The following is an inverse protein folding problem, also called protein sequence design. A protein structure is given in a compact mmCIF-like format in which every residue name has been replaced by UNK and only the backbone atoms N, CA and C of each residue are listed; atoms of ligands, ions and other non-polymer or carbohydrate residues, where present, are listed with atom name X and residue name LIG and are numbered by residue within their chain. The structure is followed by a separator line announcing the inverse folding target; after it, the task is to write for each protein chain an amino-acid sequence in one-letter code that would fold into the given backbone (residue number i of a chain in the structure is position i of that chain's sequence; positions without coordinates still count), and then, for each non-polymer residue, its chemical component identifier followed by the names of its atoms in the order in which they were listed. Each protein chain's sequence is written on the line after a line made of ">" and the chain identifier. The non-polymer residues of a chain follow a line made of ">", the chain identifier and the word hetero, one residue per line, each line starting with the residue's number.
data_IF_265789630368
#
_entry.id   IF_265789630368
#
_cell.length_a   1.000
_cell.length_b   1.000
_cell.length_c   1.000
_cell.angle_alpha   90.00
_cell.angle_beta   90.00
_cell.angle_gamma   90.00
#
_symmetry.space_group_name_H-M   'P 1'
#
loop_
_entity.id
_entity.type
_entity.pdbx_description
1 polymer ?
#
# COMPACT_ATOMS: atom_id res chain seq x y z
N UNK A 1 -11.83 5.41 -3.80
CA UNK A 1 -10.80 5.09 -3.10
C UNK A 1 -11.03 6.20 -2.00
N UNK A 2 -10.09 4.91 -0.64
CA UNK A 2 -10.38 6.53 0.44
C UNK A 2 -9.48 7.51 0.44
N UNK A 3 -9.94 8.82 0.81
CA UNK A 3 -9.28 9.96 0.64
C UNK A 3 -8.69 9.82 1.75
N UNK A 4 -7.22 10.17 1.48
CA UNK A 4 -6.31 11.24 2.52
C UNK A 4 -6.85 11.93 3.80
N UNK A 5 -8.20 12.79 3.65
CA UNK A 5 -8.90 12.69 5.39
C UNK A 5 -9.11 11.59 5.69
N UNK A 6 -9.83 11.03 4.86
CA UNK A 6 -10.52 9.85 5.74
C UNK A 6 -9.10 8.98 6.49
N UNK A 7 -8.12 8.49 6.40
CA UNK A 7 -7.13 8.03 6.77
C UNK A 7 -6.62 8.58 7.94
N UNK A 8 -6.62 10.05 7.68
CA UNK A 8 -5.97 10.73 9.02
C UNK A 8 -7.40 10.48 9.90
N UNK A 9 -8.61 11.02 9.99
CA UNK A 9 -9.58 11.45 10.55
C UNK A 9 -10.08 9.76 11.15
N UNK A 10 -10.02 8.60 10.96
CA UNK A 10 -9.57 7.63 11.35
C UNK A 10 -8.82 6.92 11.98
N UNK A 11 -7.46 7.64 12.23
CA UNK A 11 -6.65 7.39 13.09
C UNK A 11 -6.02 5.88 12.62
N UNK A 12 -6.23 5.66 11.11
CA UNK A 12 -5.95 3.90 10.45
C UNK A 12 -4.21 3.90 10.72
N UNK A 13 -3.52 2.74 11.01
CA UNK A 13 -2.70 2.75 11.40
C UNK A 13 -1.56 1.50 10.09
N UNK A 14 -2.68 0.50 9.90
CA UNK A 14 -2.57 -0.23 8.80
C UNK A 14 -4.04 -0.15 7.74
N UNK A 15 -3.25 0.02 6.33
CA UNK A 15 -4.03 -0.35 5.37
C UNK A 15 -3.82 -1.55 4.80
N UNK A 16 -4.51 -2.67 4.80
CA UNK A 16 -4.51 -3.49 3.91
C UNK A 16 -5.79 -3.95 3.08
N UNK A 17 -4.76 -4.41 1.65
CA UNK A 17 -4.59 -3.97 0.39
C UNK A 17 -5.31 -5.48 -0.06
N UNK A 18 -6.31 -5.73 -0.59
CA UNK A 18 -6.12 -6.70 -2.08
C UNK A 18 -7.26 -6.42 -3.14
N UNK A 19 -7.07 -7.25 -4.12
CA UNK A 19 -8.32 -7.00 -5.22
C UNK A 19 -7.26 -7.91 -6.63
N UNK A 20 -8.01 -7.00 -7.31
CA UNK A 20 -7.80 -7.52 -8.64
C UNK A 20 -7.36 -6.21 -9.72
N UNK A 21 -6.43 -5.86 -11.00
CA UNK A 21 -4.99 -6.38 -11.14
C UNK A 21 -4.36 -6.50 -10.25
N UNK A 22 -3.48 -7.21 -9.34
CA UNK A 22 -2.14 -7.23 -8.65
C UNK A 22 -1.44 -6.08 -9.21
N UNK A 23 -0.83 -6.46 -10.68
CA UNK A 23 0.45 -5.80 -11.18
C UNK A 23 0.01 -3.90 -11.61
N UNK A 24 -1.63 -4.34 -11.41
CA UNK A 24 -1.94 -2.65 -12.26
C UNK A 24 -2.85 -1.70 -10.73
N UNK A 25 -4.27 -2.32 -10.50
CA UNK A 25 -4.98 -1.81 -10.18
C UNK A 25 -4.70 -1.74 -9.00
N UNK A 26 -4.16 -2.88 -8.06
CA UNK A 26 -3.32 -3.02 -6.77
C UNK A 26 -1.94 -2.17 -6.66
N UNK A 27 -1.26 -2.32 -7.42
CA UNK A 27 0.30 -1.85 -7.16
C UNK A 27 -0.07 0.01 -7.96
N UNK A 28 -0.57 0.30 -8.63
CA UNK A 28 -0.61 1.55 -8.48
C UNK A 28 -1.64 2.37 -7.16
N UNK A 29 -2.71 1.32 -6.58
CA UNK A 29 -2.91 2.04 -5.35
C UNK A 29 -2.09 2.11 -4.37
N UNK A 30 -1.08 1.12 -4.65
CA UNK A 30 -0.16 0.83 -2.97
C UNK A 30 0.55 1.84 -3.16
N UNK A 31 1.12 1.79 -4.45
CA UNK A 31 2.34 3.00 -4.58
C UNK A 31 2.23 4.15 -4.59
N UNK A 32 0.52 4.71 -5.25
CA UNK A 32 0.58 5.56 -4.74
C UNK A 32 0.24 6.08 -3.11
N UNK A 33 -0.54 5.35 -2.64
CA UNK A 33 -0.28 5.19 -1.18
C UNK A 33 0.27 5.28 0.25
N UNK A 34 1.87 4.56 -0.64
CA UNK A 34 3.12 4.71 -0.07
C UNK A 34 3.46 6.38 -0.30
N UNK A 35 3.32 6.94 -1.39
CA UNK A 35 4.22 8.20 -2.17
C UNK A 35 2.87 9.24 -0.72
N UNK A 36 1.85 9.03 -0.63
CA UNK A 36 1.00 10.33 -0.24
C UNK A 36 1.48 9.63 1.58
N UNK A 37 1.71 8.71 2.01
CA UNK A 37 2.33 8.06 3.19
C UNK A 37 4.06 8.89 3.47
N UNK A 38 4.37 8.82 2.20
CA UNK A 38 6.15 9.43 2.39
C UNK A 38 6.11 10.64 2.54
N UNK A 39 4.97 11.33 2.04
CA UNK A 39 4.68 13.10 1.63
C UNK A 39 4.11 13.44 3.08
N UNK A 40 3.75 12.87 4.27
CA UNK A 40 2.69 12.85 4.96
C UNK A 40 1.75 13.54 4.83
N UNK A 41 1.03 13.27 3.75
CA UNK A 41 -0.39 13.36 2.90
C UNK A 41 -1.56 12.51 3.81
N UNK A 42 -0.60 11.72 4.73
CA UNK A 42 -1.81 10.56 5.37
C UNK A 42 -1.64 10.75 7.03
N UNK A 43 -0.67 11.70 7.47
CA UNK A 43 -1.20 11.91 9.09
C UNK A 43 -1.41 13.70 8.75
N UNK A 44 -2.17 13.99 10.35
CA UNK A 44 -2.52 15.36 10.58
C UNK A 44 -1.30 15.58 11.58
N UNK A 45 -0.19 15.35 11.48
CA UNK A 45 1.10 15.99 12.66
C UNK A 45 2.07 16.73 11.55
N UNK A 46 2.08 18.03 11.62
CA UNK A 46 2.86 18.66 11.57
C UNK A 46 4.13 18.81 11.32
N UNK A 47 4.95 18.16 10.55
CA UNK A 47 6.63 18.49 10.53
C UNK A 47 7.17 19.83 11.21
N UNK A 48 6.41 21.02 10.92
CA UNK A 48 7.23 22.56 11.72
C UNK A 48 7.21 22.55 12.73
N UNK A 49 6.24 21.62 13.56
CA UNK A 49 5.38 22.00 14.94
C UNK A 49 6.39 20.58 16.17
N UNK A 50 5.96 19.48 15.00
CA UNK A 50 6.60 18.49 16.23
C UNK A 50 7.11 17.33 15.06
N UNK A 51 8.63 17.56 14.62
CA UNK A 51 9.52 16.81 13.48
C UNK A 51 9.43 15.22 13.79
N UNK A 52 9.52 14.66 15.45
CA UNK A 52 9.66 13.80 15.76
C UNK A 52 7.99 12.79 15.57
N UNK A 53 7.21 13.57 15.97
CA UNK A 53 6.24 13.20 15.83
C UNK A 53 4.96 13.11 14.91
N UNK A 54 5.53 13.83 13.67
CA UNK A 54 5.53 13.44 12.31
C UNK A 54 6.01 12.47 11.03
N UNK A 55 7.40 12.11 11.94
CA UNK A 55 8.13 10.71 11.21
C UNK A 55 7.73 9.91 11.87
N UNK A 56 7.33 9.74 13.26
CA UNK A 56 6.51 8.65 13.94
C UNK A 56 5.45 8.00 13.03
N UNK A 57 4.74 9.27 12.75
CA UNK A 57 3.10 9.00 11.80
C UNK A 57 3.50 8.66 10.83
N UNK A 58 4.33 8.86 10.25
CA UNK A 58 4.46 8.61 8.40
C UNK A 58 5.24 7.26 8.75
N UNK A 59 6.03 6.81 9.58
CA UNK A 59 6.66 5.33 9.52
C UNK A 59 5.75 4.46 9.97
N UNK A 60 4.64 4.84 10.93
CA UNK A 60 3.97 3.88 11.72
C UNK A 60 2.31 3.64 10.92
N UNK A 61 2.38 4.30 9.88
CA UNK A 61 1.38 3.67 8.97
C UNK A 61 1.62 2.97 8.23
N UNK A 62 1.56 1.36 8.22
CA UNK A 62 1.47 0.17 7.65
C UNK A 62 0.71 0.29 6.23
N UNK A 63 1.40 -0.12 5.28
CA UNK A 63 0.36 -0.55 4.03
C UNK A 63 0.71 -2.15 3.57
N UNK A 64 -0.04 -2.86 3.76
CA UNK A 64 0.58 -3.98 3.91
C UNK A 64 -0.66 -4.70 2.48
N UNK A 65 -0.17 -5.68 2.06
CA UNK A 65 -0.49 -6.23 0.51
C UNK A 65 -1.13 -7.81 1.26
N UNK A 66 -2.14 -8.11 0.95
CA UNK A 66 -2.86 -9.31 0.94
C UNK A 66 -2.48 -10.49 0.38
N UNK A 67 -1.31 -10.76 0.26
CA UNK A 67 -1.08 -11.92 -0.97
C UNK A 67 -1.92 -12.69 -1.48
N UNK A 68 -2.17 -13.45 -1.11
CA UNK A 68 -3.17 -14.93 -1.22
C UNK A 68 -4.58 -14.17 -1.78
N UNK A 69 -5.04 -12.97 -1.77
CA UNK A 69 -6.11 -12.03 -1.77
C UNK A 69 -5.93 -11.33 -3.47
N UNK A 70 -4.85 -11.03 -3.96
CA UNK A 70 -4.40 -10.94 -4.81
C UNK A 70 -4.69 -11.30 -5.85
N UNK A 71 -5.07 -11.17 -7.23
CA UNK A 71 -4.86 -11.89 -8.46
C UNK A 71 -4.78 -11.03 -9.52
N UNK A 72 -4.66 -11.60 -10.63
CA UNK A 72 -4.60 -10.90 -11.72
C UNK A 72 -4.92 -11.68 -12.99
N UNK A 73 -5.16 -11.14 -14.40
CA UNK A 73 -5.49 -12.13 -15.75
C UNK A 73 -4.77 -12.93 -15.89
N UNK A 74 -5.04 -13.67 -17.35
CA UNK A 74 -3.97 -14.49 -17.89
C UNK A 74 -4.14 -13.87 -18.89
N UNK A 75 -3.23 -13.45 -20.54
CA UNK A 75 -3.42 -12.82 -21.56
C UNK A 75 -1.93 -13.70 -21.86
N UNK A 76 -1.99 -15.10 -22.60
CA UNK A 76 -1.12 -15.74 -23.17
C UNK A 76 0.21 -14.46 -24.14
N UNK A 77 1.29 -14.52 -23.92
CA UNK A 77 2.37 -13.87 -24.62
C UNK A 77 2.08 -12.39 -24.55
N UNK A 78 1.20 -11.81 -23.83
CA UNK A 78 1.48 -10.36 -23.36
C UNK A 78 1.59 -10.01 -22.19
N UNK A 79 0.55 -10.95 -21.20
CA UNK A 79 0.37 -10.82 -19.67
C UNK A 79 0.06 -12.01 -18.97
N UNK A 80 1.44 -12.91 -18.66
CA UNK A 80 0.88 -14.10 -17.59
C UNK A 80 1.13 -13.62 -16.70
N UNK A 81 -0.23 -14.26 -16.27
CA UNK A 81 -0.60 -14.30 -14.75
C UNK A 81 0.25 -14.69 -13.75
N UNK A 82 1.15 -15.61 -13.82
CA UNK A 82 2.23 -15.63 -12.40
C UNK A 82 2.86 -14.63 -12.72
N UNK A 83 3.61 -14.11 -13.66
CA UNK A 83 4.68 -13.54 -14.37
C UNK A 83 4.07 -11.75 -13.34
N UNK A 84 3.20 -11.44 -13.75
CA UNK A 84 2.75 -10.52 -13.50
C UNK A 84 2.23 -10.30 -12.34
N UNK A 85 1.69 -11.09 -11.73
CA UNK A 85 1.41 -10.91 -9.94
C UNK A 85 3.28 -11.22 -9.30
N UNK A 86 3.86 -12.19 -9.88
CA UNK A 86 5.02 -11.95 -9.16
C UNK A 86 5.76 -10.52 -9.51
N UNK A 87 5.73 -9.73 -10.40
CA UNK A 87 6.21 -8.24 -10.81
C UNK A 87 5.61 -7.29 -10.00
N UNK A 88 4.38 -7.50 -9.35
CA UNK A 88 3.32 -6.35 -9.01
C UNK A 88 3.28 -6.82 -7.58
N UNK A 89 3.55 -7.81 -6.66
CA UNK A 89 4.08 -7.88 -5.70
C UNK A 89 5.66 -7.64 -5.32
N UNK A 90 6.59 -7.75 -6.17
CA UNK A 90 7.88 -7.63 -6.31
C UNK A 90 7.84 -5.77 -5.95
N UNK A 91 7.78 -5.29 -6.94
CA UNK A 91 7.52 -3.90 -7.39
C UNK A 91 6.99 -2.72 -5.90
N UNK A 92 5.96 -3.52 -5.28
CA UNK A 92 5.29 -2.88 -4.10
C UNK A 92 5.79 -3.27 -3.01
N UNK A 93 6.48 -4.40 -2.88
CA UNK A 93 7.50 -4.55 -1.42
C UNK A 93 8.78 -4.15 -1.61
N UNK A 94 9.39 -3.70 -3.19
CA UNK A 94 10.40 -2.72 -3.39
C UNK A 94 10.23 -1.14 -2.73
N UNK A 95 8.98 -0.71 -2.81
CA UNK A 95 8.67 0.64 -2.33
C UNK A 95 8.36 0.53 -1.14
N UNK A 96 8.23 -0.36 0.02
CA UNK A 96 8.21 -0.29 1.33
C UNK A 96 6.71 -0.72 1.49
N UNK A 97 5.71 -1.58 0.87
CA UNK A 97 4.58 -2.31 1.30
C UNK A 97 5.25 -3.73 1.81
N UNK A 98 4.03 -4.05 3.14
CA UNK A 98 4.38 -5.13 3.70
C UNK A 98 3.55 -6.81 3.19
N UNK A 99 4.41 -7.53 2.44
CA UNK A 99 3.66 -8.30 2.09
C UNK A 99 2.72 -9.52 3.06
N UNK A 100 1.54 -9.93 3.07
CA UNK A 100 1.29 -10.95 4.40
C UNK A 100 0.41 -11.84 3.66
N UNK A 101 0.44 -13.10 4.60
CA UNK A 101 -0.43 -14.21 3.32
C UNK A 101 -2.05 -14.31 4.58
N UNK A 102 -1.89 -13.50 5.68
CA UNK A 102 -3.06 -13.85 5.98
C UNK A 102 -3.31 -12.74 7.25
N UNK A 103 -4.34 -12.89 7.52
CA UNK A 103 -5.09 -11.59 8.77
C UNK A 103 -4.87 -12.04 10.35
N UNK A 104 -3.75 -12.41 10.41
CA UNK A 104 -3.44 -12.76 11.44
C UNK A 104 -3.44 -11.20 12.85
N UNK A 105 -3.69 -11.17 13.59
CA UNK A 105 -3.74 -10.18 14.91
C UNK A 105 -2.36 -9.90 15.45
#
# INVERSE_FOLDING_TARGET
>A
MPSCEWVKDNHIETLLVCGDCTDVCVSDFVVSALSARNHGLLTAADPTTDRAAHVAAVTGLRIAVLVNACETFDAPGFHERAAAHHVGLWLMASRGAVLVDGLTP
#
